data_IF_637025190563
#
_entry.id   IF_637025190563
#
_cell.length_a   1.000
_cell.length_b   1.000
_cell.length_c   1.000
_cell.angle_alpha   90.00
_cell.angle_beta   90.00
_cell.angle_gamma   90.00
#
_symmetry.space_group_name_H-M   'P 1'
#
loop_
_entity.id
_entity.type
_entity.pdbx_description
1 polymer ?
#
# COMPACT_ATOMS: atom_id res chain seq x y z
N UNK A 1 37.56 -9.60 -28.00
CA UNK A 1 36.40 -9.66 -28.71
C UNK A 1 35.60 -10.15 -27.72
N UNK A 2 35.63 -11.94 -27.86
CA UNK A 2 34.80 -12.63 -27.23
C UNK A 2 34.33 -12.67 -25.77
N UNK A 3 35.43 -12.46 -25.14
CA UNK A 3 35.30 -11.98 -23.86
C UNK A 3 34.65 -10.99 -23.76
N UNK A 4 34.59 -9.72 -24.42
CA UNK A 4 33.69 -8.75 -23.82
C UNK A 4 32.42 -9.06 -24.30
N UNK A 5 32.18 -9.55 -25.11
CA UNK A 5 30.56 -10.12 -25.88
C UNK A 5 30.11 -10.69 -24.54
N UNK A 6 31.17 -11.73 -24.21
CA UNK A 6 30.50 -12.41 -22.70
C UNK A 6 30.15 -11.61 -21.07
N UNK A 7 31.17 -10.67 -21.14
CA UNK A 7 30.47 -9.95 -19.90
C UNK A 7 29.43 -8.72 -20.61
N UNK A 8 29.58 -8.47 -21.29
CA UNK A 8 28.05 -7.37 -21.60
C UNK A 8 26.87 -8.48 -21.11
N UNK A 9 26.72 -9.45 -22.23
CA UNK A 9 25.68 -10.15 -21.77
C UNK A 9 25.23 -10.42 -20.37
N UNK A 10 26.43 -10.81 -19.64
CA UNK A 10 26.53 -11.17 -17.90
C UNK A 10 25.89 -10.07 -17.27
N UNK A 11 26.44 -9.10 -17.87
CA UNK A 11 25.70 -7.27 -17.35
C UNK A 11 24.60 -6.93 -17.33
N UNK A 12 24.01 -7.60 -18.95
CA UNK A 12 22.73 -7.05 -19.19
C UNK A 12 20.92 -8.46 -18.08
N UNK A 13 21.82 -8.91 -17.71
CA UNK A 13 21.01 -10.35 -17.37
C UNK A 13 21.05 -9.59 -15.79
N UNK A 14 22.19 -8.96 -15.33
CA UNK A 14 22.19 -7.99 -13.94
C UNK A 14 21.38 -7.17 -13.87
N UNK A 15 21.50 -6.40 -14.76
CA UNK A 15 20.25 -5.39 -14.96
C UNK A 15 18.97 -5.84 -15.42
N UNK A 16 18.18 -6.56 -15.82
CA UNK A 16 16.95 -7.13 -15.86
C UNK A 16 16.71 -7.44 -14.70
N UNK A 17 17.72 -8.22 -13.74
CA UNK A 17 17.32 -9.05 -12.95
C UNK A 17 16.60 -7.77 -11.40
N UNK A 18 18.24 -6.87 -12.00
CA UNK A 18 17.65 -5.40 -10.80
C UNK A 18 16.49 -4.88 -11.39
N UNK A 19 16.01 -4.68 -12.53
CA UNK A 19 14.82 -4.29 -12.97
C UNK A 19 13.90 -4.76 -12.62
N UNK A 20 13.46 -6.16 -12.42
CA UNK A 20 12.60 -6.45 -12.31
C UNK A 20 12.26 -7.18 -11.36
N UNK A 21 13.41 -6.96 -9.64
CA UNK A 21 13.12 -6.73 -8.78
C UNK A 21 12.46 -5.27 -7.89
N UNK A 22 12.90 -3.99 -9.00
CA UNK A 22 12.40 -2.95 -8.55
C UNK A 22 10.78 -3.20 -9.07
N UNK A 23 10.47 -3.50 -9.84
CA UNK A 23 9.25 -3.33 -10.78
C UNK A 23 8.27 -4.12 -9.25
N UNK A 24 8.59 -5.29 -9.20
CA UNK A 24 7.60 -6.44 -8.19
C UNK A 24 7.79 -5.75 -6.78
N UNK A 25 8.52 -4.82 -6.86
CA UNK A 25 8.84 -4.00 -5.43
C UNK A 25 7.73 -3.56 -5.06
N UNK A 26 7.59 -2.54 -6.47
CA UNK A 26 6.63 -1.34 -6.38
C UNK A 26 5.23 -1.79 -6.91
N UNK A 27 4.78 -3.00 -7.41
CA UNK A 27 4.07 -3.65 -7.67
C UNK A 27 3.56 -4.04 -5.98
N UNK A 28 4.18 -4.85 -5.26
CA UNK A 28 3.63 -5.14 -4.25
C UNK A 28 3.63 -3.90 -2.85
N UNK A 29 4.14 -2.76 -3.53
CA UNK A 29 3.87 -2.09 -2.48
C UNK A 29 2.43 -1.18 -2.98
N UNK A 30 1.89 -0.97 -4.28
CA UNK A 30 0.89 -0.69 -4.96
C UNK A 30 -0.32 -1.62 -4.37
N UNK A 31 -0.29 -2.65 -4.37
CA UNK A 31 -1.06 -3.46 -3.77
C UNK A 31 -1.39 -3.34 -2.20
N UNK A 32 -0.87 -3.17 -1.37
CA UNK A 32 -0.42 -2.97 -0.42
C UNK A 32 -1.38 -1.84 -0.15
N UNK A 33 -1.19 -0.83 -0.61
CA UNK A 33 -1.54 0.42 -0.50
C UNK A 33 -3.44 0.13 -1.12
N UNK A 34 -3.33 -0.53 -2.04
CA UNK A 34 -5.00 -0.27 -2.30
C UNK A 34 -5.74 -1.92 -1.33
N UNK A 35 -4.95 -2.70 -0.63
CA UNK A 35 -5.84 -2.94 0.22
C UNK A 35 -5.85 -2.20 1.96
N UNK A 36 -5.35 -1.78 2.20
CA UNK A 36 -5.02 -0.70 3.12
C UNK A 36 -6.51 0.38 2.82
N UNK A 37 -6.24 1.17 1.56
CA UNK A 37 -7.70 1.58 1.41
C UNK A 37 -8.65 1.14 0.81
N UNK A 38 -9.19 0.11 0.61
CA UNK A 38 -10.19 -0.82 0.34
C UNK A 38 -11.10 -0.82 1.70
N UNK A 39 -9.82 -1.31 2.84
CA UNK A 39 -10.09 -2.09 3.99
C UNK A 39 -10.76 -0.35 5.19
N UNK A 40 -10.26 0.66 4.70
CA UNK A 40 -10.63 1.89 5.44
C UNK A 40 -12.22 2.24 4.44
N UNK A 41 -12.22 2.42 3.29
CA UNK A 41 -13.52 2.33 2.30
C UNK A 41 -14.81 1.29 3.30
N UNK A 42 -14.43 0.03 3.57
CA UNK A 42 -15.16 -0.78 3.72
C UNK A 42 -15.69 -0.29 5.21
N UNK A 43 -15.24 0.21 5.82
CA UNK A 43 -15.41 0.36 7.42
C UNK A 43 -16.03 2.05 7.46
N UNK A 44 -15.47 2.60 6.68
CA UNK A 44 -16.18 3.94 6.10
C UNK A 44 -17.68 3.53 5.98
N UNK A 45 -18.29 2.60 4.89
CA UNK A 45 -19.60 3.07 4.74
C UNK A 45 -20.18 1.77 5.63
N UNK A 46 -19.61 1.13 6.48
CA UNK A 46 -19.94 0.14 7.37
C UNK A 46 -20.67 1.41 8.53
N UNK A 47 -19.80 1.99 8.80
CA UNK A 47 -19.73 3.79 9.34
C UNK A 47 -20.99 4.26 9.34
N UNK A 48 -21.29 4.45 8.09
CA UNK A 48 -22.20 5.54 7.29
C UNK A 48 -23.12 5.01 7.34
N UNK A 49 -23.64 3.37 7.71
CA UNK A 49 -24.61 2.87 7.62
C UNK A 49 -25.27 2.27 8.83
N UNK A 50 -24.34 2.94 10.15
CA UNK A 50 -24.79 2.54 11.40
C UNK A 50 -24.19 1.65 12.21
N UNK A 51 -23.33 0.70 11.40
CA UNK A 51 -23.27 -0.60 11.89
C UNK A 51 -22.24 -0.57 12.74
N UNK A 52 -21.02 0.53 12.73
CA UNK A 52 -20.22 0.48 13.43
C UNK A 52 -20.21 2.05 13.89
N UNK A 53 -19.34 2.95 15.21
CA UNK A 53 -19.41 4.03 15.07
C UNK A 53 -17.76 4.38 14.06
N UNK A 54 -17.34 6.06 13.97
CA UNK A 54 -16.73 6.75 13.05
C UNK A 54 -15.89 7.36 14.03
N UNK A 55 -14.35 7.63 13.59
CA UNK A 55 -13.97 8.97 14.68
C UNK A 55 -14.61 10.31 14.24
N UNK A 56 -14.04 10.95 14.85
CA UNK A 56 -14.51 12.68 14.28
C UNK A 56 -14.13 13.18 12.87
N UNK A 57 -14.80 13.42 12.26
CA UNK A 57 -14.01 14.05 10.82
C UNK A 57 -13.33 12.79 10.18
N UNK A 58 -13.92 11.68 9.47
CA UNK A 58 -13.29 10.31 9.12
C UNK A 58 -12.55 10.84 7.86
N UNK A 59 -13.22 11.13 7.03
CA UNK A 59 -12.72 11.34 5.68
C UNK A 59 -11.81 12.39 5.40
N UNK A 60 -11.99 14.03 6.50
CA UNK A 60 -10.53 14.70 6.70
C UNK A 60 -9.18 14.01 6.78
N UNK A 61 -9.38 13.31 8.43
CA UNK A 61 -8.14 12.84 8.28
C UNK A 61 -7.46 11.34 7.23
N UNK A 62 -8.41 11.09 6.87
CA UNK A 62 -8.05 10.42 5.28
C UNK A 62 -7.28 10.86 4.32
N UNK A 63 -7.85 12.04 4.25
CA UNK A 63 -7.71 12.87 3.12
C UNK A 63 -6.35 14.08 3.74
N UNK A 64 -6.06 13.80 4.86
CA UNK A 64 -4.34 14.38 5.06
C UNK A 64 -3.48 13.82 5.76
N UNK A 65 -3.97 12.27 5.46
CA UNK A 65 -2.83 10.99 5.92
C UNK A 65 -2.08 11.58 4.68
N UNK A 66 -0.46 11.49 4.55
CA UNK A 66 0.74 11.70 4.20
C UNK A 66 1.17 10.53 3.52
N UNK A 67 0.88 9.17 4.54
CA UNK A 67 1.39 8.17 4.14
C UNK A 67 0.43 6.82 4.48
N UNK A 68 0.72 5.63 4.04
CA UNK A 68 -0.48 4.69 3.83
C UNK A 68 -0.42 4.24 5.62
N UNK A 69 0.65 4.43 6.83
CA UNK A 69 1.10 3.90 7.66
C UNK A 69 -0.13 4.98 8.75
N UNK A 70 -0.47 6.16 8.15
CA UNK A 70 -1.08 7.12 8.82
C UNK A 70 -2.73 6.78 8.44
N UNK A 71 -2.99 6.00 7.42
CA UNK A 71 -4.46 5.04 7.00
C UNK A 71 -4.62 4.23 7.72
N UNK A 72 -3.73 3.47 8.02
CA UNK A 72 -3.35 1.89 8.92
C UNK A 72 -3.91 2.44 10.52
N UNK A 73 -3.42 3.38 11.00
CA UNK A 73 -3.72 3.91 12.27
C UNK A 73 -4.86 4.87 12.12
N UNK A 74 -5.65 5.38 11.60
CA UNK A 74 -7.38 5.57 11.26
C UNK A 74 -8.08 4.32 11.26
N UNK A 75 -7.57 3.59 11.00
CA UNK A 75 -8.18 1.93 10.62
C UNK A 75 -8.17 1.48 11.91
N UNK A 76 -7.19 1.42 12.48
CA UNK A 76 -6.95 1.00 14.04
C UNK A 76 -7.68 1.83 14.83
N UNK A 77 -7.88 2.91 14.85
CA UNK A 77 -9.00 3.64 15.78
C UNK A 77 -10.14 2.90 15.64
N UNK A 78 -10.96 3.06 13.98
CA UNK A 78 -12.24 2.76 13.72
C UNK A 78 -12.38 1.51 15.09
N UNK A 79 -11.08 0.68 14.62
CA UNK A 79 -11.11 -0.96 14.90
C UNK A 79 -11.34 -0.56 16.79
N UNK A 80 -10.88 -0.31 17.07
CA UNK A 80 -10.68 0.08 18.46
C UNK A 80 -11.85 0.74 19.14
N UNK A 81 -12.70 1.58 18.40
CA UNK A 81 -13.83 2.23 18.96
C UNK A 81 -14.96 0.97 18.83
N UNK A 82 -14.98 0.17 17.95
CA UNK A 82 -15.87 -0.74 17.53
C UNK A 82 -15.47 -2.79 18.25
N UNK A 83 -14.18 -2.28 19.36
CA UNK A 83 -13.95 -4.11 19.08
C UNK A 83 -13.93 -4.64 18.28
N UNK A 84 -13.30 -4.63 17.14
CA UNK A 84 -12.65 -4.81 16.06
C UNK A 84 -11.53 -5.66 16.17
#
# INVERSE_FOLDING_TARGET
MRLLIKLIHIFIEKMDAVKTHYKLKTEAQEKYMDEVIKEFSELYNRGCNGEIQLPDEPLVKFAKAKNIKQVEKLIRQIKELNGL
#
